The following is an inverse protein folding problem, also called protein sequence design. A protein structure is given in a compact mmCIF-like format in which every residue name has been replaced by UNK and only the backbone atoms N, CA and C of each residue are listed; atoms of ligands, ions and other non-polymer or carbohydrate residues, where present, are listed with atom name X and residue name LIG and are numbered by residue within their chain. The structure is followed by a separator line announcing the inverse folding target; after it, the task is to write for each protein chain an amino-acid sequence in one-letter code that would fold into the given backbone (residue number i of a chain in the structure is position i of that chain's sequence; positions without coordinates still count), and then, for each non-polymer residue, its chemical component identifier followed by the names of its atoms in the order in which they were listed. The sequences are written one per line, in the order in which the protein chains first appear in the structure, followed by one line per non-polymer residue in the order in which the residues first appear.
data_IF_172562021641
#
_entry.id   IF_172562021641
#
_cell.length_a   1.000
_cell.length_b   1.000
_cell.length_c   1.000
_cell.angle_alpha   90.00
_cell.angle_beta   90.00
_cell.angle_gamma   90.00
#
_symmetry.space_group_name_H-M   'P 1'
#
loop_
_entity.id
_entity.type
_entity.pdbx_description
1 polymer ?
#
# COMPACT_ATOMS: atom_id res chain seq x y z
N UNK A 1 23.67 53.73 16.14
CA UNK A 1 24.64 52.97 14.81
C UNK A 1 25.10 51.90 14.83
N UNK A 2 24.35 50.75 14.62
CA UNK A 2 24.45 49.22 14.75
C UNK A 2 25.94 48.73 13.91
N UNK A 3 26.67 48.76 14.37
CA UNK A 3 27.94 48.10 13.40
C UNK A 3 28.52 47.16 14.21
N UNK A 4 28.08 46.01 14.02
CA UNK A 4 28.61 44.87 13.63
C UNK A 4 29.11 43.55 14.77
N UNK A 5 28.42 43.07 15.34
CA UNK A 5 28.27 41.55 16.06
C UNK A 5 28.15 40.18 15.45
N UNK A 6 29.48 40.09 14.93
CA UNK A 6 29.35 38.61 14.02
C UNK A 6 30.86 37.70 14.33
N UNK A 7 30.57 37.33 14.82
CA UNK A 7 31.87 36.71 15.91
C UNK A 7 32.17 35.33 14.56
N UNK A 8 32.77 35.65 14.08
CA UNK A 8 33.80 34.59 13.15
C UNK A 8 33.85 32.81 13.88
N UNK A 9 32.91 32.47 13.87
CA UNK A 9 33.47 30.92 14.56
C UNK A 9 34.28 30.37 13.54
N UNK A 10 35.54 30.06 13.86
CA UNK A 10 36.62 29.50 13.01
C UNK A 10 36.55 28.55 13.12
N UNK A 11 36.39 27.86 14.17
CA UNK A 11 36.58 26.06 14.22
C UNK A 11 34.95 25.56 15.28
N UNK A 12 34.46 25.51 14.01
CA UNK A 12 32.58 24.45 14.96
C UNK A 12 33.20 23.39 14.31
N UNK A 13 33.40 22.66 15.53
CA UNK A 13 33.42 21.04 15.16
C UNK A 13 32.45 20.43 14.76
N UNK A 14 31.07 21.10 15.31
CA UNK A 14 29.50 20.71 14.67
C UNK A 14 29.78 20.80 13.55
N UNK A 15 30.55 21.65 12.48
CA UNK A 15 29.96 22.01 11.25
C UNK A 15 30.37 20.79 10.16
N UNK A 16 29.51 20.13 9.55
CA UNK A 16 29.75 19.21 8.55
C UNK A 16 30.63 19.32 7.82
N UNK A 17 32.21 18.29 7.12
CA UNK A 17 32.84 18.66 6.95
C UNK A 17 32.86 18.90 5.21
N UNK A 18 34.06 19.49 4.48
CA UNK A 18 33.05 20.08 3.29
C UNK A 18 33.55 18.39 2.54
N UNK A 19 32.45 17.93 1.70
CA UNK A 19 32.35 16.93 1.15
C UNK A 19 30.92 16.01 1.86
N UNK A 20 30.16 16.65 2.82
CA UNK A 20 29.61 15.82 3.75
C UNK A 20 28.04 16.60 3.11
N UNK A 21 27.54 15.20 2.31
CA UNK A 21 26.03 15.68 1.66
C UNK A 21 25.02 16.39 3.19
N UNK A 22 24.73 17.75 3.05
CA UNK A 22 23.68 18.49 4.14
C UNK A 22 22.66 17.80 3.57
N UNK A 23 22.07 16.90 4.61
CA UNK A 23 20.65 16.18 5.03
C UNK A 23 19.70 17.50 4.13
N UNK A 24 18.99 17.62 3.78
CA UNK A 24 17.77 18.60 3.73
C UNK A 24 16.91 18.58 4.89
N UNK A 25 16.46 19.77 5.28
CA UNK A 25 15.52 20.16 6.76
C UNK A 25 14.83 19.43 6.01
N UNK A 26 14.22 17.82 7.17
CA UNK A 26 13.25 17.31 7.32
C UNK A 26 11.85 17.39 6.62
N UNK A 27 11.27 16.49 6.18
CA UNK A 27 9.95 16.03 5.30
C UNK A 27 9.14 17.06 5.04
N UNK A 28 9.22 18.52 4.85
CA UNK A 28 8.24 19.53 5.56
C UNK A 28 7.28 19.92 4.36
N UNK A 29 8.17 19.72 2.68
CA UNK A 29 6.90 20.44 1.72
C UNK A 29 7.61 19.38 0.45
N UNK A 30 6.90 20.01 -0.70
CA UNK A 30 7.16 18.82 -2.04
C UNK A 30 8.32 19.18 -2.41
N UNK A 31 8.76 20.79 -2.21
CA UNK A 31 10.17 20.95 -3.03
C UNK A 31 10.92 19.57 -2.32
N UNK A 32 11.13 19.67 -1.30
CA UNK A 32 12.14 18.57 -0.55
C UNK A 32 12.38 17.15 -0.73
N UNK A 33 10.86 17.21 -1.18
CA UNK A 33 10.44 15.72 -1.96
C UNK A 33 11.43 14.90 -2.49
N UNK A 34 11.52 15.58 -4.22
CA UNK A 34 12.19 15.38 -5.15
C UNK A 34 13.77 14.91 -4.90
N UNK A 35 14.40 16.21 -4.00
CA UNK A 35 15.50 16.03 -3.14
C UNK A 35 15.54 14.78 -2.40
N UNK A 36 14.86 14.22 -1.66
CA UNK A 36 14.74 13.01 -0.82
C UNK A 36 14.34 11.87 -1.67
N UNK A 37 13.37 11.88 -2.30
CA UNK A 37 13.46 10.63 -3.27
C UNK A 37 14.38 10.60 -4.41
N UNK A 38 15.33 11.26 -4.79
CA UNK A 38 15.84 10.93 -5.98
C UNK A 38 17.75 10.58 -4.83
N UNK A 39 17.57 11.66 -3.87
CA UNK A 39 18.99 10.75 -3.33
C UNK A 39 18.73 9.72 -2.92
N UNK A 40 17.94 8.77 -2.76
CA UNK A 40 17.49 7.44 -2.29
C UNK A 40 17.11 6.66 -3.13
N UNK A 41 16.56 7.37 -4.22
CA UNK A 41 16.10 6.17 -5.26
C UNK A 41 16.60 4.98 -5.51
N UNK A 42 18.25 4.53 -5.68
CA UNK A 42 18.97 3.00 -5.79
C UNK A 42 18.46 2.30 -4.65
N UNK A 43 18.53 2.89 -3.28
CA UNK A 43 17.79 2.11 -2.33
C UNK A 43 16.27 1.86 -2.38
N UNK A 44 15.35 2.48 -2.52
CA UNK A 44 13.99 1.96 -2.68
C UNK A 44 14.03 1.07 -3.86
N UNK A 45 14.97 0.83 -5.02
CA UNK A 45 14.73 -0.09 -6.04
C UNK A 45 15.43 -1.33 -5.01
N UNK A 46 15.70 -0.98 -3.99
CA UNK A 46 16.46 -2.39 -3.39
C UNK A 46 15.46 -3.10 -2.37
N UNK A 47 14.07 -1.57 -1.72
CA UNK A 47 13.67 -2.10 -0.89
C UNK A 47 12.13 -2.60 -1.62
N UNK A 48 12.09 -2.37 -2.81
CA UNK A 48 11.15 -2.81 -3.91
C UNK A 48 11.72 -4.52 -3.96
N UNK A 49 12.93 -5.38 -3.83
CA UNK A 49 13.11 -6.41 -3.82
C UNK A 49 12.45 -7.38 -2.61
N UNK A 50 12.63 -6.25 -1.18
CA UNK A 50 11.48 -6.97 0.33
C UNK A 50 10.44 -6.93 -0.50
N UNK A 51 9.87 -6.35 -1.11
CA UNK A 51 8.40 -6.50 -1.70
C UNK A 51 8.01 -7.72 -2.41
N UNK A 52 8.97 -7.79 -3.31
CA UNK A 52 8.73 -9.28 -4.28
C UNK A 52 8.83 -10.24 -3.60
N UNK A 53 10.12 -10.60 -2.94
CA UNK A 53 10.34 -11.81 -2.68
C UNK A 53 9.66 -11.95 -0.89
N UNK A 54 9.15 -11.02 -0.42
CA UNK A 54 8.64 -11.26 0.76
C UNK A 54 7.11 -11.40 0.48
N UNK A 55 6.57 -10.58 -0.35
CA UNK A 55 5.13 -11.21 -0.92
C UNK A 55 4.95 -12.27 -2.17
N UNK A 56 6.04 -12.91 -2.04
CA UNK A 56 6.02 -14.01 -3.76
C UNK A 56 4.75 -14.89 -3.67
N UNK A 57 3.79 -15.02 -2.66
CA UNK A 57 2.62 -16.00 -2.79
C UNK A 57 1.66 -14.99 -3.44
N UNK A 58 1.79 -13.60 -3.68
CA UNK A 58 1.23 -12.98 -4.83
C UNK A 58 1.10 -13.23 -6.08
N UNK A 59 2.12 -13.94 -6.46
CA UNK A 59 2.47 -14.74 -7.61
C UNK A 59 1.65 -15.37 -8.18
N UNK A 60 0.92 -16.37 -7.63
CA UNK A 60 -0.05 -17.43 -7.65
C UNK A 60 -0.90 -16.92 -7.88
N UNK A 61 -1.37 -15.86 -7.18
CA UNK A 61 -2.92 -15.38 -7.38
C UNK A 61 -2.52 -15.08 -8.92
N UNK A 62 -1.76 -14.14 -9.41
CA UNK A 62 -1.10 -14.04 -10.52
C UNK A 62 -1.64 -14.45 -11.41
N UNK A 63 -0.74 -15.81 -11.53
CA UNK A 63 -1.02 -16.83 -12.27
C UNK A 63 -2.48 -17.65 -12.48
N UNK A 64 -2.79 -17.60 -11.20
CA UNK A 64 -4.35 -18.34 -11.45
C UNK A 64 -5.53 -17.19 -12.07
N UNK A 65 -5.10 -15.95 -11.62
CA UNK A 65 -6.32 -15.24 -12.73
C UNK A 65 -6.17 -14.73 -14.16
N UNK A 66 -4.43 -14.78 -14.73
CA UNK A 66 -4.49 -14.86 -15.68
C UNK A 66 -4.63 -15.85 -16.87
N UNK A 67 -5.39 -17.03 -16.22
CA UNK A 67 -6.33 -17.83 -17.42
C UNK A 67 -5.28 -18.73 -17.74
N UNK A 68 -3.81 -18.92 -17.50
CA UNK A 68 -3.11 -20.03 -18.50
C UNK A 68 -3.24 -20.75 -17.76
N UNK A 69 -3.63 -21.61 -16.83
CA UNK A 69 -4.25 -22.95 -16.27
C UNK A 69 -5.13 -23.38 -16.33
N UNK A 70 -6.25 -22.34 -17.05
CA UNK A 70 -7.84 -22.87 -17.18
C UNK A 70 -8.02 -23.68 -18.75
N UNK A 71 -8.94 -24.47 -18.55
CA UNK A 71 -9.26 -25.15 -19.73
C UNK A 71 -10.56 -24.08 -20.67
N UNK A 72 -10.15 -24.55 -21.66
CA UNK A 72 -11.19 -23.67 -22.93
C UNK A 72 -12.58 -25.18 -22.89
N UNK A 73 -13.97 -24.24 -22.50
CA UNK A 73 -15.12 -24.66 -23.02
C UNK A 73 -15.81 -24.44 -23.82
N UNK A 74 -16.65 -24.66 -24.67
CA UNK A 74 -17.72 -23.96 -25.28
C UNK A 74 -18.49 -23.56 -24.08
N UNK A 75 -19.12 -22.39 -24.15
CA UNK A 75 -20.35 -21.93 -23.10
C UNK A 75 -21.23 -21.27 -24.43
N UNK A 76 -22.77 -21.40 -24.03
CA UNK A 76 -23.65 -20.49 -24.44
C UNK A 76 -23.60 -18.95 -24.73
N UNK A 77 -23.46 -18.32 -25.89
CA UNK A 77 -22.56 -17.25 -25.70
C UNK A 77 -24.19 -15.97 -25.61
N UNK A 78 -25.35 -16.22 -25.57
CA UNK A 78 -26.20 -15.83 -25.25
C UNK A 78 -27.04 -16.39 -24.27
N UNK A 79 -28.12 -15.83 -23.26
CA UNK A 79 -29.21 -16.58 -22.20
C UNK A 79 -30.47 -17.55 -23.18
N UNK A 80 -30.65 -16.36 -24.60
CA UNK A 80 -31.82 -17.41 -25.17
C UNK A 80 -31.62 -18.95 -25.80
N UNK A 81 -29.74 -19.26 -25.65
CA UNK A 81 -29.59 -20.25 -26.50
C UNK A 81 -30.04 -21.09 -26.47
N UNK A 82 -30.42 -21.78 -25.11
CA UNK A 82 -31.29 -23.01 -24.75
C UNK A 82 -32.53 -23.26 -25.18
N UNK A 83 -33.32 -21.92 -25.04
CA UNK A 83 -34.43 -21.74 -25.98
C UNK A 83 -34.41 -21.67 -26.98
N UNK A 84 -33.92 -21.31 -27.71
CA UNK A 84 -33.27 -21.03 -29.53
C UNK A 84 -32.74 -23.08 -29.82
N UNK A 85 -31.77 -23.42 -29.19
CA UNK A 85 -31.44 -24.59 -29.51
C UNK A 85 -32.87 -25.46 -29.24
N UNK A 86 -33.63 -25.38 -28.41
CA UNK A 86 -34.78 -26.53 -28.19
C UNK A 86 -35.67 -26.67 -29.49
N UNK A 87 -35.97 -25.08 -29.85
CA UNK A 87 -36.85 -24.90 -30.60
C UNK A 87 -36.37 -25.53 -32.05
N UNK A 88 -34.96 -25.21 -32.58
CA UNK A 88 -34.15 -25.66 -33.50
C UNK A 88 -34.13 -27.75 -34.25
N UNK A 89 -34.36 -27.96 -32.40
CA UNK A 89 -34.74 -29.56 -32.58
C UNK A 89 -35.36 -30.18 -32.71
N UNK A 90 -36.74 -29.62 -32.39
CA UNK A 90 -37.82 -30.02 -32.33
C UNK A 90 -38.63 -29.02 -33.73
N UNK A 91 -38.25 -27.92 -34.41
CA UNK A 91 -38.73 -27.70 -35.39
C UNK A 91 -37.58 -26.90 -36.28
N UNK A 92 -37.26 -27.82 -37.42
CA UNK A 92 -36.11 -27.12 -38.73
C UNK A 92 -37.29 -25.98 -39.21
N UNK A 93 -37.39 -25.02 -39.47
CA UNK A 93 -38.49 -24.54 -40.22
C UNK A 93 -37.13 -22.85 -40.52
N UNK A 94 -37.37 -21.91 -41.40
CA UNK A 94 -36.11 -21.11 -42.05
C UNK A 94 -36.12 -19.68 -41.09
N UNK A 95 -37.13 -19.93 -40.13
CA UNK A 95 -36.90 -18.82 -38.87
C UNK A 95 -36.28 -19.26 -37.57
N UNK A 96 -36.45 -20.72 -37.55
CA UNK A 96 -35.67 -21.07 -36.14
C UNK A 96 -34.03 -21.77 -37.11
N UNK A 97 -34.18 -21.56 -38.05
CA UNK A 97 -32.41 -21.35 -38.47
C UNK A 97 -31.73 -19.86 -38.65
N UNK A 98 -32.67 -19.01 -38.48
CA UNK A 98 -32.14 -17.58 -38.91
C UNK A 98 -31.62 -17.53 -37.40
N UNK A 99 -32.12 -17.78 -36.49
CA UNK A 99 -33.21 -17.35 -35.10
C UNK A 99 -31.36 -18.11 -34.68
N UNK A 100 -31.18 -19.36 -34.84
CA UNK A 100 -30.12 -20.12 -34.66
C UNK A 100 -28.53 -19.94 -34.99
N UNK A 101 -28.63 -19.17 -36.31
CA UNK A 101 -27.82 -18.67 -36.99
C UNK A 101 -27.52 -17.32 -35.40
N UNK A 102 -27.90 -16.40 -35.16
CA UNK A 102 -27.55 -15.11 -34.48
C UNK A 102 -27.46 -15.87 -32.87
N UNK A 103 -28.41 -16.51 -32.09
CA UNK A 103 -28.41 -16.84 -30.90
C UNK A 103 -27.98 -17.99 -30.32
N UNK A 104 -27.68 -19.05 -31.30
CA UNK A 104 -26.84 -20.56 -31.04
C UNK A 104 -25.68 -20.34 -31.51
N UNK A 105 -24.70 -18.96 -31.46
CA UNK A 105 -23.78 -18.83 -30.70
C UNK A 105 -23.04 -19.03 -29.93
N UNK A 106 -21.76 -20.08 -29.34
CA UNK A 106 -21.41 -20.60 -28.47
C UNK A 106 -20.00 -19.34 -28.22
N UNK A 107 -19.30 -19.15 -27.10
CA UNK A 107 -18.21 -18.63 -27.09
C UNK A 107 -17.49 -19.27 -26.31
N UNK A 108 -16.01 -19.39 -26.49
CA UNK A 108 -15.22 -19.76 -25.79
C UNK A 108 -15.32 -19.04 -24.31
N UNK A 109 -15.32 -20.15 -23.05
CA UNK A 109 -15.00 -19.94 -22.33
C UNK A 109 -14.07 -20.27 -20.87
N UNK A 110 -12.64 -20.07 -20.45
CA UNK A 110 -11.83 -20.75 -19.30
C UNK A 110 -12.53 -21.43 -18.48
N UNK A 111 -12.64 -22.41 -18.16
CA UNK A 111 -13.15 -22.48 -16.48
C UNK A 111 -11.23 -23.01 -15.77
N UNK A 112 -11.70 -22.73 -14.20
CA UNK A 112 -10.44 -23.04 -13.55
C UNK A 112 -10.51 -24.48 -13.35
N UNK A 113 -9.13 -25.04 -13.55
CA UNK A 113 -8.95 -26.51 -13.38
C UNK A 113 -8.28 -26.71 -11.47
N UNK A 114 -7.98 -28.02 -11.49
CA UNK A 114 -7.22 -28.25 -10.09
C UNK A 114 -6.20 -27.30 -10.59
N UNK A 115 -5.16 -27.20 -11.43
CA UNK A 115 -4.14 -26.34 -10.99
C UNK A 115 -4.51 -25.16 -10.59
N UNK A 116 -5.26 -24.55 -11.46
CA UNK A 116 -5.93 -22.85 -10.91
C UNK A 116 -6.75 -22.68 -9.84
N UNK A 117 -7.05 -24.15 -8.79
CA UNK A 117 -7.29 -23.71 -7.55
C UNK A 117 -6.25 -24.20 -6.58
N UNK A 118 -5.28 -24.80 -6.88
CA UNK A 118 -4.29 -24.99 -5.90
C UNK A 118 -3.35 -23.69 -6.19
N UNK A 119 -3.67 -23.10 -7.28
CA UNK A 119 -2.44 -21.68 -7.06
C UNK A 119 -3.44 -20.58 -6.07
N UNK A 120 -4.71 -20.78 -5.89
CA UNK A 120 -5.46 -19.93 -5.26
C UNK A 120 -5.26 -20.18 -3.76
N UNK A 121 -5.27 -21.54 -3.51
CA UNK A 121 -4.36 -22.16 -2.28
C UNK A 121 -3.22 -21.61 -2.03
N UNK A 122 -2.44 -21.43 -2.71
CA UNK A 122 -0.97 -21.05 -2.06
C UNK A 122 -1.27 -19.56 -2.37
N UNK A 123 -1.72 -18.89 -2.71
CA UNK A 123 -1.90 -17.35 -2.55
C UNK A 123 -2.35 -16.70 -1.52
N UNK A 124 -3.13 -17.74 -0.43
CA UNK A 124 -3.73 -17.23 0.63
C UNK A 124 -2.41 -17.23 1.56
N UNK A 125 -1.47 -17.65 1.43
CA UNK A 125 0.00 -17.40 2.22
C UNK A 125 0.72 -16.25 1.93
N UNK A 126 -0.44 -15.00 1.52
CA UNK A 126 -0.06 -14.01 1.26
C UNK A 126 -0.59 -13.35 2.76
N UNK A 127 -1.48 -13.95 3.33
CA UNK A 127 -2.14 -13.45 4.33
C UNK A 127 -1.10 -13.45 6.18
N UNK A 128 0.35 -14.47 6.02
CA UNK A 128 0.79 -14.36 6.66
C UNK A 128 2.75 -13.82 6.44
N UNK A 129 2.40 -13.33 4.91
CA UNK A 129 3.46 -12.44 4.79
C UNK A 129 3.52 -11.18 4.54
N UNK A 130 2.11 -10.71 4.12
CA UNK A 130 2.11 -8.85 4.15
C UNK A 130 2.48 -8.15 4.90
N UNK A 131 2.04 -8.40 6.35
CA UNK A 131 2.17 -8.03 7.37
C UNK A 131 3.33 -7.67 7.95
N UNK A 132 3.79 -8.56 7.76
CA UNK A 132 6.01 -8.92 7.93
C UNK A 132 6.11 -7.61 7.21
N UNK A 133 6.10 -8.15 5.56
CA UNK A 133 7.40 -7.15 4.66
C UNK A 133 6.84 -5.79 5.04
N UNK A 134 5.36 -5.38 5.20
CA UNK A 134 4.98 -3.96 5.12
C UNK A 134 5.64 -3.14 6.26
N UNK A 135 5.88 -4.15 7.26
CA UNK A 135 6.86 -3.71 8.60
C UNK A 135 7.95 -3.47 8.26
N UNK A 136 8.32 -4.71 8.04
CA UNK A 136 9.89 -4.28 7.81
C UNK A 136 10.54 -3.14 6.58
N UNK A 137 9.90 -2.98 5.39
CA UNK A 137 10.01 -1.66 4.73
C UNK A 137 9.40 -0.43 5.25
N UNK A 138 8.67 -0.57 5.61
CA UNK A 138 8.31 0.84 6.95
C UNK A 138 9.26 1.01 7.77
N UNK A 139 9.70 0.45 8.66
CA UNK A 139 10.79 1.05 9.13
C UNK A 139 12.18 1.56 7.95
N UNK A 140 12.18 0.85 7.17
CA UNK A 140 13.74 1.12 6.34
C UNK A 140 13.10 2.33 5.97
N UNK A 141 12.07 2.56 5.36
CA UNK A 141 11.85 3.90 4.74
C UNK A 141 11.42 4.99 5.37
N UNK A 142 11.13 4.94 6.88
CA UNK A 142 11.02 5.73 8.03
C UNK A 142 12.12 6.32 8.44
N UNK A 143 13.08 5.42 8.58
CA UNK A 143 14.57 5.44 8.79
C UNK A 143 14.93 6.78 7.84
N UNK A 144 15.00 6.30 6.16
CA UNK A 144 15.30 6.86 5.53
C UNK A 144 14.87 8.44 5.19
N UNK A 145 13.90 8.27 5.93
CA UNK A 145 13.46 9.75 5.96
C UNK A 145 13.54 10.74 6.63
N UNK A 146 14.04 10.07 8.20
CA UNK A 146 14.54 10.29 9.18
C UNK A 146 16.47 10.85 9.04
N UNK A 147 16.85 10.44 8.00
CA UNK A 147 18.14 10.64 7.72
C UNK A 147 18.73 9.44 8.60
N UNK A 148 18.49 8.12 9.34
CA UNK A 148 19.34 7.68 10.26
C UNK A 148 19.88 6.99 8.80
N UNK A 149 21.01 6.49 9.20
CA UNK A 149 22.02 4.99 8.84
C UNK A 149 21.06 3.85 8.99
N UNK A 150 21.01 2.76 7.92
CA UNK A 150 20.45 1.78 7.46
C UNK A 150 21.09 0.89 7.17
N UNK A 151 21.22 -0.53 7.91
CA UNK A 151 21.90 -1.89 7.13
C UNK A 151 20.45 -2.38 6.72
N UNK A 152 20.39 -2.44 5.48
CA UNK A 152 18.89 -3.14 5.16
C UNK A 152 18.09 -4.61 5.18
N UNK A 153 19.21 -5.31 5.10
CA UNK A 153 19.15 -6.54 5.77
C UNK A 153 18.93 -6.95 7.27
N UNK A 154 19.59 -6.19 7.65
CA UNK A 154 19.14 -6.20 9.69
C UNK A 154 18.29 -5.76 9.86
N UNK A 155 18.05 -4.65 9.78
CA UNK A 155 16.88 -3.26 9.92
C UNK A 155 15.48 -3.87 9.59
N UNK A 156 15.40 -4.71 8.48
CA UNK A 156 14.19 -5.13 7.25
C UNK A 156 13.68 -6.66 8.97
N UNK A 157 14.75 -7.00 9.20
CA UNK A 157 14.47 -8.31 10.13
C UNK A 157 14.57 -8.07 11.35
N UNK A 158 15.26 -7.47 11.52
CA UNK A 158 14.78 -6.39 13.59
C UNK A 158 13.51 -6.06 13.59
N UNK A 159 13.21 -5.08 12.87
CA UNK A 159 11.61 -4.66 13.08
C UNK A 159 10.90 -5.73 12.81
N UNK A 160 10.55 -6.75 11.89
CA UNK A 160 9.74 -8.07 11.79
C UNK A 160 9.91 -8.13 13.37
N UNK A 161 10.98 -9.00 13.55
CA UNK A 161 10.70 -9.65 15.05
C UNK A 161 10.25 -8.90 16.32
N UNK A 162 10.26 -7.51 16.30
CA UNK A 162 10.58 -7.04 17.04
C UNK A 162 8.65 -6.61 17.15
N UNK A 163 7.81 -6.35 16.12
CA UNK A 163 6.75 -6.51 15.69
C UNK A 163 5.77 -7.96 15.35
N UNK A 164 6.48 -9.03 15.12
CA UNK A 164 5.66 -9.59 14.59
C UNK A 164 4.46 -10.24 14.67
N UNK A 165 4.11 -10.47 16.21
CA UNK A 165 2.15 -10.71 16.84
C UNK A 165 1.47 -9.46 15.82
N UNK A 166 1.99 -8.07 15.93
CA UNK A 166 1.23 -7.44 15.78
C UNK A 166 1.05 -6.88 13.83
N UNK A 167 2.38 -7.57 13.55
CA UNK A 167 2.77 -7.59 12.48
C UNK A 167 1.76 -8.15 11.58
N UNK A 168 1.55 -9.68 12.03
CA UNK A 168 1.04 -10.88 11.13
C UNK A 168 -0.78 -10.31 11.37
N UNK A 169 -1.06 -9.71 12.37
CA UNK A 169 -2.76 -9.65 12.81
C UNK A 169 -2.96 -8.46 12.03
N UNK A 170 -2.46 -7.47 12.23
CA UNK A 170 -2.60 -6.43 11.30
C UNK A 170 -2.56 -6.58 9.48
N UNK A 171 -1.72 -7.70 9.21
CA UNK A 171 -1.16 -8.50 7.91
C UNK A 171 -2.66 -8.45 7.29
N UNK A 172 -3.18 -9.25 8.69
CA UNK A 172 -4.20 -10.62 7.89
C UNK A 172 -5.49 -9.35 7.80
N UNK A 173 -5.57 -7.99 8.36
CA UNK A 173 -7.13 -7.23 8.27
C UNK A 173 -6.81 -6.56 7.23
N UNK A 174 -5.50 -6.04 6.95
CA UNK A 174 -5.25 -4.93 5.76
C UNK A 174 -5.65 -6.06 4.29
N UNK A 175 -5.33 -7.47 4.35
CA UNK A 175 -5.25 -7.56 2.88
C UNK A 175 -7.27 -8.19 3.13
N UNK A 176 -7.54 -8.53 4.44
CA UNK A 176 -8.97 -9.22 4.41
C UNK A 176 -9.77 -7.25 4.19
N UNK A 177 -9.53 -6.09 4.48
CA UNK A 177 -9.98 -4.96 4.21
C UNK A 177 -10.34 -4.52 2.63
N UNK A 178 -8.64 -4.74 2.24
CA UNK A 178 -8.62 -4.38 1.05
C UNK A 178 -9.05 -5.25 0.13
N UNK A 179 -9.62 -6.58 0.36
CA UNK A 179 -9.90 -7.41 -0.40
C UNK A 179 -11.61 -7.14 -0.27
N UNK A 180 -12.56 -6.86 0.77
CA UNK A 180 -13.98 -6.79 1.00
C UNK A 180 -13.65 -5.39 0.22
N UNK A 181 -13.44 -4.22 0.19
CA UNK A 181 -13.71 -3.22 -0.11
C UNK A 181 -13.21 -3.31 -1.55
N UNK A 182 -12.38 -3.81 -2.51
CA UNK A 182 -12.24 -4.02 -3.76
C UNK A 182 -13.78 -4.83 -4.21
N UNK A 183 -13.78 -5.84 -3.83
CA UNK A 183 -15.05 -6.62 -4.11
C UNK A 183 -16.36 -5.94 -3.79
N UNK A 184 -17.07 -5.01 -3.21
CA UNK A 184 -17.68 -3.89 -2.96
C UNK A 184 -17.82 -2.80 -3.89
N UNK A 185 -16.51 -2.72 -4.81
CA UNK A 185 -17.03 -1.58 -5.56
C UNK A 185 -16.96 -2.38 -6.74
N UNK A 186 -16.42 -3.55 -7.01
CA UNK A 186 -16.97 -4.09 -8.26
C UNK A 186 -18.63 -4.16 -8.52
N UNK A 187 -18.82 -5.50 -7.34
CA UNK A 187 -20.17 -5.59 -6.95
C UNK A 187 -21.53 -4.32 -7.39
N UNK A 188 -21.11 -3.04 -6.30
CA UNK A 188 -21.88 -2.05 -7.05
C UNK A 188 -21.59 -1.07 -8.38
N UNK A 189 -20.56 -1.45 -8.44
CA UNK A 189 -20.35 -1.16 -10.61
C UNK A 189 -21.19 -1.62 -11.12
N UNK A 190 -21.22 -3.14 -11.18
CA UNK A 190 -22.03 -3.78 -12.10
C UNK A 190 -23.69 -3.71 -11.72
N UNK A 191 -23.90 -3.15 -10.95
CA UNK A 191 -25.01 -3.12 -9.97
C UNK A 191 -25.35 -1.20 -10.18
N UNK A 192 -24.59 -0.57 -10.62
CA UNK A 192 -24.98 1.01 -11.17
C UNK A 192 -26.08 1.07 -11.73
N UNK A 193 -27.18 1.75 -11.38
CA UNK A 193 -28.20 2.06 -12.76
C UNK A 193 -29.50 0.93 -11.91
N UNK A 194 -29.32 0.25 -10.90
CA UNK A 194 -30.57 -0.91 -10.86
C UNK A 194 -31.34 0.04 -9.39
N UNK A 195 -31.06 0.70 -9.09
CA UNK A 195 -31.67 1.84 -8.11
C UNK A 195 -30.83 3.12 -7.31
N UNK A 196 -31.21 3.85 -7.13
CA UNK A 196 -30.53 4.90 -6.27
C UNK A 196 -30.02 4.63 -5.03
N UNK A 197 -30.31 3.40 -4.23
CA UNK A 197 -29.73 2.73 -3.45
C UNK A 197 -28.32 2.41 -3.78
N UNK A 198 -28.18 1.52 -4.96
CA UNK A 198 -26.86 0.83 -5.54
C UNK A 198 -26.15 1.89 -6.09
N UNK A 199 -26.65 3.14 -6.47
CA UNK A 199 -25.64 4.39 -6.74
C UNK A 199 -24.53 4.96 -5.74
N UNK A 200 -26.03 4.74 -4.63
CA UNK A 200 -25.51 5.20 -3.50
C UNK A 200 -23.86 4.36 -2.33
N UNK A 201 -24.66 3.67 -2.87
CA UNK A 201 -23.11 2.47 -2.25
C UNK A 201 -22.07 2.15 -3.12
N UNK A 202 -21.98 2.33 -4.12
CA UNK A 202 -21.39 2.65 -5.07
C UNK A 202 -20.52 3.81 -4.69
N UNK A 203 -20.73 4.80 -4.76
CA UNK A 203 -19.87 6.25 -4.14
C UNK A 203 -19.21 5.62 -2.48
N UNK A 204 -20.13 5.19 -1.93
CA UNK A 204 -19.94 5.17 -0.64
C UNK A 204 -18.65 3.79 -0.54
N UNK A 205 -18.72 3.16 -1.26
CA UNK A 205 -17.43 1.97 -1.30
C UNK A 205 -15.63 3.14 -1.58
N UNK A 206 -16.32 3.68 -2.78
CA UNK A 206 -15.03 4.33 -3.64
C UNK A 206 -14.56 5.24 -1.73
N UNK A 207 -15.63 5.89 -1.38
CA UNK A 207 -15.03 6.67 -0.12
C UNK A 207 -14.15 5.59 1.55
N UNK A 208 -14.93 4.28 1.64
CA UNK A 208 -14.09 3.91 1.86
C UNK A 208 -13.11 3.13 1.84
N UNK A 209 -12.92 3.08 0.63
CA UNK A 209 -11.31 2.71 -0.38
C UNK A 209 -10.21 3.99 0.06
N UNK A 210 -11.11 4.96 -0.44
CA UNK A 210 -9.95 6.14 -0.48
C UNK A 210 -9.76 6.66 1.21
N UNK A 211 -10.26 6.73 1.77
CA UNK A 211 -10.22 6.01 3.80
C UNK A 211 -9.57 4.85 4.30
N UNK A 212 -9.60 3.93 3.87
CA UNK A 212 -8.57 3.04 4.13
C UNK A 212 -7.18 3.22 3.74
N UNK A 213 -7.29 3.49 2.47
CA UNK A 213 -5.97 3.76 1.63
C UNK A 213 -5.60 4.40 2.31
N UNK A 214 -5.47 6.31 2.53
CA UNK A 214 -5.18 6.74 3.70
C UNK A 214 -4.40 6.29 5.29
N UNK A 215 -5.59 5.43 5.83
CA UNK A 215 -5.19 5.16 7.30
C UNK A 215 -3.65 4.04 6.92
N UNK A 216 -3.80 3.18 5.71
CA UNK A 216 -2.33 2.60 5.80
C UNK A 216 -1.31 3.32 5.46
N UNK A 217 -1.47 4.89 5.28
CA UNK A 217 0.11 5.52 5.27
C UNK A 217 0.61 5.82 6.79
N UNK A 218 -0.24 5.34 7.77
CA UNK A 218 -0.14 5.81 9.76
C UNK A 218 -0.27 4.25 10.24
N UNK A 219 -1.01 3.34 9.39
CA UNK A 219 -1.00 2.31 10.29
C UNK A 219 0.78 1.66 10.55
N UNK A 220 1.18 1.10 9.96
CA UNK A 220 2.70 0.97 10.18
C UNK A 220 3.64 1.36 10.70
N UNK A 221 3.60 3.08 9.97
CA UNK A 221 4.62 3.87 10.79
C UNK A 221 4.25 4.13 12.44
N UNK A 222 2.96 4.06 12.11
CA UNK A 222 2.56 3.99 13.78
C UNK A 222 3.10 2.99 14.50
N UNK A 223 2.75 1.65 14.17
CA UNK A 223 2.95 0.37 14.77
C UNK A 223 4.47 0.25 15.15
N UNK A 224 5.07 0.83 14.51
CA UNK A 224 6.56 0.73 14.60
C UNK A 224 7.83 1.67 15.44
N UNK A 225 6.34 2.42 15.28
CA UNK A 225 7.20 3.73 15.93
C UNK A 225 6.78 3.70 17.56
N UNK A 226 5.60 3.18 17.82
CA UNK A 226 4.75 3.26 19.63
C UNK A 226 4.46 2.09 19.71
N UNK A 227 4.73 1.47 20.94
CA UNK A 227 3.71 0.48 21.37
C UNK A 227 2.65 0.80 21.69
N UNK A 228 1.20 0.40 20.89
CA UNK A 228 0.21 0.95 20.60
C UNK A 228 -0.60 -0.75 20.26
N UNK A 229 -1.93 -0.55 21.59
CA UNK A 229 -2.57 -1.86 20.37
C UNK A 229 -3.22 -1.79 19.10
N UNK A 230 -3.66 -2.72 18.58
CA UNK A 230 -3.94 -2.81 16.98
C UNK A 230 -5.03 -1.48 16.69
N UNK A 231 -6.26 -1.92 17.95
CA UNK A 231 -7.52 -0.93 18.11
C UNK A 231 -6.92 0.34 18.03
N UNK A 232 -6.25 0.92 19.13
CA UNK A 232 -5.28 2.30 18.91
C UNK A 232 -4.71 2.45 17.70
N UNK A 233 -3.65 1.71 17.44
CA UNK A 233 -3.64 1.93 16.29
C UNK A 233 -3.74 2.54 14.43
N UNK A 234 -5.45 1.48 14.82
CA UNK A 234 -6.16 1.92 13.78
C UNK A 234 -7.14 3.38 13.64
N UNK A 235 -7.69 3.28 15.50
CA UNK A 235 -8.32 4.85 15.47
C UNK A 235 -7.42 6.03 15.41
N UNK A 236 -5.82 6.22 15.97
CA UNK A 236 -5.13 6.85 15.21
C UNK A 236 -4.81 7.18 13.89
N UNK A 237 -4.99 5.86 13.46
CA UNK A 237 -4.56 6.04 11.61
C UNK A 237 -5.93 7.13 11.13
N UNK A 238 -7.19 6.70 11.67
CA UNK A 238 -8.34 7.19 10.80
C UNK A 238 -7.74 8.48 11.26
N UNK A 239 -8.15 9.13 12.31
CA UNK A 239 -7.57 10.79 13.26
C UNK A 239 -6.51 11.20 11.79
N UNK A 240 -5.58 10.19 11.59
CA UNK A 240 -4.32 10.88 10.65
C UNK A 240 -4.88 10.83 9.37
N UNK A 241 -5.59 10.26 8.82
CA UNK A 241 -6.31 9.84 7.42
C UNK A 241 -7.35 11.47 7.71
N UNK A 242 -7.77 11.59 8.25
CA UNK A 242 -8.51 13.26 8.13
C UNK A 242 -7.86 14.10 8.31
N UNK A 243 -6.95 14.21 9.37
CA UNK A 243 -6.12 15.56 9.69
C UNK A 243 -5.08 15.79 8.86
N UNK A 244 -4.28 15.10 7.97
CA UNK A 244 -3.59 14.86 7.20
C UNK A 244 -4.02 15.35 5.81
N UNK A 245 -5.33 15.38 5.86
CA UNK A 245 -5.87 15.47 4.71
C UNK A 245 -4.67 15.91 3.34
N UNK A 246 -4.87 17.53 2.74
CA UNK A 246 -3.94 17.48 1.99
C UNK A 246 -2.41 17.11 1.79
N UNK A 247 -2.04 16.65 2.72
CA UNK A 247 -0.44 15.97 2.53
C UNK A 247 -1.33 14.40 2.06
N UNK A 248 -2.14 13.66 2.64
CA UNK A 248 -2.35 12.21 2.15
C UNK A 248 -3.17 12.60 0.80
N UNK A 249 -3.16 13.43 0.14
CA UNK A 249 -4.15 14.21 -1.21
C UNK A 249 -2.87 14.32 -2.04
N UNK A 250 -1.95 15.02 -1.98
CA UNK A 250 -1.09 15.17 -2.60
C UNK A 250 -0.02 13.80 -2.76
N UNK A 251 0.24 13.01 -1.97
CA UNK A 251 1.21 11.74 -1.78
C UNK A 251 -0.04 10.54 -2.57
N UNK A 252 -1.34 10.74 -2.29
CA UNK A 252 -2.53 9.92 -3.34
C UNK A 252 -2.21 10.46 -4.68
N UNK A 253 -1.98 11.67 -5.07
CA UNK A 253 -1.81 12.07 -6.76
C UNK A 253 -0.41 11.82 -7.04
N UNK A 254 0.60 12.22 -5.98
CA UNK A 254 2.29 11.12 -6.45
C UNK A 254 2.24 9.75 -6.96
N UNK A 255 1.39 9.23 -5.95
CA UNK A 255 0.80 7.82 -6.05
C UNK A 255 0.16 7.28 -7.48
N UNK A 256 -0.30 7.96 -8.14
CA UNK A 256 -1.50 8.17 -8.99
C UNK A 256 -0.60 8.44 -10.02
N UNK A 257 0.12 9.11 -10.49
CA UNK A 257 0.99 9.39 -11.27
C UNK A 257 2.03 8.73 -11.57
N UNK A 258 2.66 7.55 -10.55
CA UNK A 258 3.80 6.45 -10.46
C UNK A 258 3.04 5.53 -10.57
N UNK A 259 2.08 5.11 -10.56
CA UNK A 259 1.22 3.68 -10.90
C UNK A 259 0.73 4.09 -12.86
N UNK A 260 0.53 5.37 -13.18
CA UNK A 260 0.17 5.82 -14.38
C UNK A 260 1.24 5.63 -15.38
N UNK A 261 2.52 6.28 -15.05
CA UNK A 261 3.96 5.85 -15.40
C UNK A 261 4.57 4.76 -15.69
N UNK A 262 4.28 3.98 -14.19
CA UNK A 262 4.82 2.39 -14.53
C UNK A 262 3.83 1.62 -15.63
N UNK A 263 2.55 1.78 -15.74
CA UNK A 263 1.35 1.19 -16.44
C UNK A 263 1.84 1.28 -17.71
N UNK A 264 2.02 3.37 -18.21
CA UNK A 264 2.72 2.91 -19.52
C UNK A 264 3.80 2.61 -20.02
N UNK A 265 5.02 2.72 -19.35
CA UNK A 265 6.16 1.90 -19.36
C UNK A 265 5.90 0.51 -19.66
N UNK A 266 4.77 -0.60 -19.10
CA UNK A 266 4.28 -1.77 -19.15
C UNK A 266 3.90 -1.70 -20.47
N UNK A 267 3.09 -1.39 -21.19
CA UNK A 267 2.52 -1.27 -22.41
C UNK A 267 3.39 -0.76 -23.07
N UNK A 268 3.93 0.13 -23.56
CA UNK A 268 5.32 0.17 -24.75
C UNK A 268 6.56 -0.90 -25.17
N UNK A 269 6.56 -1.71 -23.67
CA UNK A 269 7.68 -2.62 -23.57
C UNK A 269 7.43 -3.60 -23.41
N UNK A 270 6.30 -4.22 -23.70
CA UNK A 270 5.82 -5.76 -23.05
C UNK A 270 6.32 -6.88 -22.76
N UNK A 271 8.04 -7.24 -23.10
CA UNK A 271 8.33 -8.02 -22.30
C UNK A 271 9.14 -7.73 -21.19
N UNK A 272 10.05 -6.34 -21.34
CA UNK A 272 10.44 -5.96 -20.06
C UNK A 272 9.50 -4.79 -19.15
N UNK A 273 7.90 -5.11 -19.69
CA UNK A 273 7.20 -4.12 -18.99
C UNK A 273 6.83 -5.06 -17.71
N UNK A 274 6.51 -6.14 -17.79
CA UNK A 274 6.30 -7.11 -16.27
C UNK A 274 7.45 -6.62 -15.26
N UNK A 275 8.49 -6.38 -15.36
CA UNK A 275 9.40 -6.20 -14.57
C UNK A 275 9.46 -4.95 -13.81
N UNK A 276 9.04 -3.85 -14.51
CA UNK A 276 9.22 -2.37 -14.16
C UNK A 276 8.23 -2.00 -12.95
N UNK A 277 7.40 -2.50 -12.69
CA UNK A 277 6.23 -2.67 -11.69
C UNK A 277 7.05 -2.96 -10.38
N UNK A 278 8.10 -4.38 -10.72
CA UNK A 278 8.70 -4.87 -9.46
C UNK A 278 9.72 -4.10 -9.18
N UNK A 279 10.20 -3.41 -9.83
CA UNK A 279 11.43 -2.47 -9.68
C UNK A 279 11.23 -0.97 -9.14
N UNK A 280 9.89 -0.17 -9.50
CA UNK A 280 9.51 0.59 -9.07
C UNK A 280 9.18 1.16 -8.33
N UNK A 281 7.68 0.50 -8.41
CA UNK A 281 6.31 0.66 -7.80
C UNK A 281 6.35 0.52 -6.18
N UNK A 282 6.15 -0.57 -5.79
CA UNK A 282 5.66 -0.49 -4.35
C UNK A 282 6.83 0.19 -3.52
N UNK A 283 7.84 0.08 -3.53
CA UNK A 283 8.79 0.66 -2.17
C UNK A 283 8.53 2.56 -2.67
N UNK A 284 8.52 3.03 -4.02
CA UNK A 284 8.50 4.53 -4.29
C UNK A 284 6.74 4.69 -3.51
N UNK A 285 5.86 4.03 -3.91
CA UNK A 285 4.45 4.54 -3.27
C UNK A 285 4.44 4.09 -1.77
N UNK A 286 5.02 3.62 -0.98
CA UNK A 286 5.45 3.50 0.42
C UNK A 286 6.16 4.73 0.34
N UNK A 287 6.76 4.96 0.23
CA UNK A 287 8.15 6.31 0.44
C UNK A 287 6.96 7.46 0.31
N UNK A 288 6.29 7.90 -0.90
CA UNK A 288 5.85 8.81 -0.69
C UNK A 288 4.01 8.96 0.06
N UNK A 289 4.08 7.55 0.51
CA UNK A 289 2.89 7.52 1.59
C UNK A 289 3.81 7.93 2.96
N UNK A 290 4.77 7.38 3.35
CA UNK A 290 5.11 7.54 4.76
C UNK A 290 6.02 9.14 4.90
N UNK A 291 6.10 9.76 3.50
CA UNK A 291 7.20 11.22 3.66
C UNK A 291 6.27 12.52 3.80
N UNK A 292 4.55 12.05 3.44
CA UNK A 292 3.29 12.68 3.82
C UNK A 292 3.21 12.19 5.03
N UNK A 293 3.31 11.29 5.49
CA UNK A 293 2.59 10.95 6.94
C UNK A 293 3.11 11.08 8.19
N UNK A 294 5.20 11.08 8.09
CA UNK A 294 5.63 11.40 9.21
C UNK A 294 5.71 12.09 9.71
N UNK A 295 5.27 13.60 9.34
CA UNK A 295 5.20 15.24 9.94
C UNK A 295 4.20 15.33 10.85
N UNK A 296 3.11 14.61 10.54
CA UNK A 296 2.05 14.65 11.18
C UNK A 296 1.78 14.00 12.59
N UNK A 297 2.71 12.89 12.15
CA UNK A 297 2.81 11.77 13.43
C UNK A 297 4.43 13.06 14.28
N UNK A 298 4.56 13.19 13.80
CA UNK A 298 5.37 13.84 14.52
C UNK A 298 5.55 14.74 15.23
N UNK A 299 4.50 15.53 14.47
CA UNK A 299 3.91 17.06 15.28
C UNK A 299 2.89 16.81 16.34
N UNK A 300 2.04 15.58 16.02
CA UNK A 300 0.79 15.38 16.78
C UNK A 300 1.03 14.75 18.25
N UNK A 301 2.13 13.17 17.81
CA UNK A 301 2.70 12.47 18.73
C UNK A 301 4.13 12.24 19.68
N UNK A 302 5.03 12.79 19.00
CA UNK A 302 6.11 13.18 19.16
C UNK A 302 6.62 14.72 20.06
N UNK A 303 6.69 15.44 18.85
CA UNK A 303 7.03 16.79 19.28
C UNK A 303 6.32 17.22 20.81
N UNK A 304 4.76 17.06 21.12
CA UNK A 304 4.18 17.32 22.40
C UNK A 304 4.99 17.20 23.80
N UNK A 305 5.91 15.97 23.70
CA UNK A 305 6.47 14.99 24.75
C UNK A 305 7.66 15.91 24.89
N UNK A 306 8.05 16.91 24.16
CA UNK A 306 9.44 17.97 24.45
C UNK A 306 9.08 18.84 24.67
N UNK A 307 7.95 19.67 24.67
CA UNK A 307 7.44 20.98 24.90
C UNK A 307 6.98 20.78 26.95
N UNK A 308 6.48 19.61 27.15
CA UNK A 308 5.93 19.33 28.83
C UNK A 308 7.44 19.72 29.81
N UNK A 309 7.75 20.24 30.95
CA UNK A 309 8.88 20.00 31.50
C UNK A 309 8.83 18.76 32.05
N UNK A 310 10.35 18.02 31.88
CA UNK A 310 10.40 17.07 32.67
C UNK A 310 9.88 17.12 33.95
N UNK A 311 9.16 16.32 34.21
CA UNK A 311 8.98 15.92 36.23
C UNK A 311 10.33 15.71 36.94
N UNK A 312 11.14 16.85 37.60
CA UNK A 312 11.85 16.89 38.22
C UNK A 312 11.99 15.28 39.00
N UNK A 313 13.44 15.00 39.22
CA UNK A 313 13.60 13.70 39.80
C UNK A 313 13.00 13.67 41.03
N UNK A 314 11.84 13.14 41.30
CA UNK A 314 11.60 13.09 42.97
C UNK A 314 12.62 12.67 43.63
N UNK A 315 13.39 13.68 44.06
CA UNK A 315 14.74 13.28 45.20
C UNK A 315 14.41 12.52 46.34
N UNK A 316 14.87 11.26 45.89
CA UNK A 316 14.62 10.17 47.11
C UNK A 316 14.97 11.12 48.69
N UNK A 317 14.35 11.07 49.87
CA UNK A 317 14.93 11.45 50.69
C UNK A 317 15.83 10.36 51.00
N UNK A 318 17.45 10.99 51.26
CA UNK A 318 18.44 10.31 51.26
C UNK A 318 18.72 9.80 52.85
N UNK A 319 17.56 10.20 54.06
CA UNK A 319 17.45 9.76 55.38
C UNK A 319 16.28 8.84 56.00
N UNK A 320 15.78 7.67 55.86
CA UNK A 320 14.86 7.08 56.51
C UNK A 320 15.44 7.03 57.96
N UNK A 321 14.74 8.21 58.72
CA UNK A 321 14.84 8.03 60.14
C UNK A 321 13.83 6.93 60.56
N UNK A 322 14.37 6.01 60.89
CA UNK A 322 14.31 4.68 62.12
C UNK A 322 13.88 5.43 63.40
N UNK A 323 12.91 5.54 63.38
CA UNK A 323 12.35 6.04 64.64
C UNK A 323 11.37 5.25 65.25
#
# INVERSE_FOLDING_TARGET
MKIFGKEIKLFDFNKDGKGVKKEPEGPKNLKNFFKYFGNKFTRLVTVNMYYIFGNFPILFAMLAFSGNLDRDSFAPAYKLFPAIRALWLESKSPVTAALYGIFGVQAEVGYPTTWTYIMYGLSALVLFTFGFVNVGTTYIIRNMIKGEPIFMWDDFWYAIKRNWKQGLIMGIIDVVVSLLVCYDIVFFYYNTGVSGMMNFMFYAAILLAALWFWMRFYIYLVMITFDLSIFKILKNALIFSLVGFKRNFMATLGIVVMVGLTYTIMLLYLPLGIIIPFVLLFADCTFMACYAAWPKIKEIMIDPYYTDPEPEPEEEPIFHDLG
#
